data_IF_652024171374
#
_entry.id   IF_652024171374
#
_cell.length_a   1.000
_cell.length_b   1.000
_cell.length_c   1.000
_cell.angle_alpha   90.00
_cell.angle_beta   90.00
_cell.angle_gamma   90.00
#
_symmetry.space_group_name_H-M   'P 1'
#
loop_
_entity.id
_entity.type
_entity.pdbx_description
1 polymer ?
#
# COMPACT_ATOMS: atom_id res chain seq x y z
N UNK A 1 32.21 8.75 12.06
CA UNK A 1 31.11 9.28 10.85
C UNK A 1 29.48 8.27 11.91
N UNK A 2 28.86 9.29 12.45
CA UNK A 2 27.52 8.40 12.73
C UNK A 2 27.05 7.72 11.56
N UNK A 3 26.33 6.51 11.73
CA UNK A 3 26.07 5.77 10.67
C UNK A 3 24.41 6.79 10.70
N UNK A 4 23.92 6.55 9.69
CA UNK A 4 22.89 6.71 8.62
C UNK A 4 21.57 5.79 9.64
N UNK A 5 20.81 6.63 10.26
CA UNK A 5 20.29 5.63 10.90
C UNK A 5 18.71 5.82 10.49
N UNK A 6 17.52 4.92 9.17
CA UNK A 6 16.90 4.84 9.12
C UNK A 6 15.82 4.60 10.16
N UNK A 7 14.37 4.79 10.48
CA UNK A 7 13.19 4.50 11.45
C UNK A 7 11.72 4.41 10.22
N UNK A 8 11.27 3.52 10.27
CA UNK A 8 10.17 2.73 9.72
C UNK A 8 9.42 2.45 11.11
N UNK A 9 7.80 2.78 10.29
CA UNK A 9 6.75 2.06 10.76
C UNK A 9 6.67 0.79 9.84
N UNK A 10 5.87 -0.05 9.90
CA UNK A 10 5.26 -1.17 10.08
C UNK A 10 3.95 -0.68 9.96
N UNK A 11 3.19 -0.34 9.18
CA UNK A 11 1.32 -0.13 9.16
C UNK A 11 0.59 -1.73 9.54
N UNK A 12 0.56 -2.26 8.42
CA UNK A 12 0.47 -3.79 8.57
C UNK A 12 1.18 -4.82 7.45
N UNK A 13 1.20 -5.86 7.55
CA UNK A 13 1.36 -7.10 7.09
C UNK A 13 0.64 -7.43 5.96
N UNK A 14 -1.28 -6.98 5.86
CA UNK A 14 -1.63 -7.14 4.49
C UNK A 14 -3.17 -6.07 4.50
N UNK A 15 -2.61 -5.19 4.06
CA UNK A 15 -3.70 -3.71 3.49
C UNK A 15 -5.14 -4.22 3.75
N UNK A 16 -6.05 -3.67 4.88
CA UNK A 16 -7.64 -3.97 4.93
C UNK A 16 -7.57 -5.32 6.06
N UNK A 17 -6.39 -5.49 6.74
CA UNK A 17 -6.16 -6.50 7.77
C UNK A 17 -6.86 -5.86 8.61
N UNK A 18 -6.61 -4.50 9.13
CA UNK A 18 -7.05 -4.18 10.30
C UNK A 18 -5.50 -3.86 10.92
N UNK A 19 -5.43 -2.14 11.65
CA UNK A 19 -5.13 -2.30 13.05
C UNK A 19 -5.21 -1.33 13.60
N UNK A 20 -4.50 -1.15 15.03
CA UNK A 20 -5.29 0.05 15.83
C UNK A 20 -4.42 1.26 15.68
N UNK A 21 -5.06 2.18 15.45
CA UNK A 21 -5.09 3.63 15.07
C UNK A 21 -3.85 4.21 16.18
N UNK A 22 -3.98 3.85 17.55
CA UNK A 22 -3.18 4.07 18.44
C UNK A 22 -2.23 3.97 18.54
N UNK A 23 -1.47 2.79 17.94
CA UNK A 23 -0.46 1.72 17.95
C UNK A 23 0.27 2.55 16.51
N UNK A 24 -0.12 2.93 15.54
CA UNK A 24 0.48 4.17 14.16
C UNK A 24 0.51 5.36 15.28
N UNK A 25 -0.40 5.81 15.79
CA UNK A 25 0.34 7.40 16.47
C UNK A 25 0.79 7.64 17.43
N UNK A 26 1.24 6.53 18.38
CA UNK A 26 2.16 6.16 18.93
C UNK A 26 4.00 6.37 18.46
N UNK A 27 3.62 5.39 17.22
CA UNK A 27 4.45 5.17 16.45
C UNK A 27 5.15 6.18 15.65
N UNK A 28 4.34 7.26 15.59
CA UNK A 28 4.42 8.79 15.06
C UNK A 28 4.83 9.49 15.95
N UNK A 29 4.90 9.62 17.20
CA UNK A 29 5.57 9.80 18.22
C UNK A 29 7.30 10.18 18.32
N UNK A 30 7.50 8.55 17.47
CA UNK A 30 9.40 7.93 17.27
C UNK A 30 9.77 9.10 16.17
N UNK A 31 9.32 9.86 15.67
CA UNK A 31 9.74 10.36 14.08
C UNK A 31 10.48 9.38 13.50
N UNK A 32 9.69 8.53 12.53
CA UNK A 32 9.88 8.07 11.43
C UNK A 32 10.37 8.57 10.50
N UNK A 33 11.29 8.12 9.72
CA UNK A 33 11.57 9.22 8.18
C UNK A 33 10.75 8.09 7.25
N UNK A 34 9.79 7.38 7.05
CA UNK A 34 8.83 6.42 6.23
C UNK A 34 8.06 5.41 7.04
N UNK A 35 6.91 5.71 6.26
CA UNK A 35 5.74 4.81 6.95
C UNK A 35 5.92 3.54 5.36
N UNK A 36 5.75 1.81 5.59
CA UNK A 36 5.89 0.95 5.01
C UNK A 36 4.47 0.37 5.13
N UNK A 37 3.79 -0.20 4.63
CA UNK A 37 2.51 -1.24 4.49
C UNK A 37 3.00 -2.35 3.39
N UNK A 38 2.72 -4.04 4.05
CA UNK A 38 2.29 -4.72 2.84
C UNK A 38 1.07 -4.48 2.64
N UNK A 39 0.66 -4.82 1.48
CA UNK A 39 -0.70 -5.16 0.71
C UNK A 39 -0.59 -6.21 0.06
N UNK A 40 0.29 -7.17 -0.18
CA UNK A 40 0.48 -8.41 -0.73
C UNK A 40 0.10 -9.52 0.22
N UNK A 41 -0.47 -10.65 -0.62
CA UNK A 41 0.35 -11.87 0.00
C UNK A 41 -0.45 -13.08 -1.09
N UNK A 42 0.34 -14.32 -0.82
CA UNK A 42 0.06 -15.39 -1.72
C UNK A 42 -0.79 -16.50 -0.77
N UNK A 43 -1.19 -16.52 0.58
CA UNK A 43 -1.98 -17.36 1.63
C UNK A 43 -3.27 -17.60 0.61
N UNK A 44 -3.86 -16.78 0.46
CA UNK A 44 -5.03 -16.86 -0.43
C UNK A 44 -5.45 -17.50 -1.81
N UNK A 45 -4.26 -18.14 -1.97
CA UNK A 45 -4.02 -19.01 -3.36
C UNK A 45 -3.90 -18.33 -4.61
N UNK A 46 -4.22 -18.78 -5.91
CA UNK A 46 -4.29 -18.02 -7.32
C UNK A 46 -5.32 -17.52 -7.90
N UNK A 47 -6.43 -17.48 -6.81
CA UNK A 47 -7.56 -16.99 -7.30
C UNK A 47 -7.51 -15.30 -7.79
N UNK A 48 -7.41 -14.98 -6.38
CA UNK A 48 -6.88 -13.19 -6.70
C UNK A 48 -6.55 -12.61 -7.68
N UNK A 49 -5.01 -13.38 -7.83
CA UNK A 49 -4.44 -13.19 -9.19
C UNK A 49 -5.22 -13.23 -10.63
N UNK A 50 -5.65 -14.32 -10.64
CA UNK A 50 -6.22 -14.70 -11.98
C UNK A 50 -7.70 -14.05 -11.91
N UNK A 51 -8.69 -13.25 -11.15
CA UNK A 51 -9.86 -12.80 -10.86
C UNK A 51 -9.80 -11.24 -10.92
N UNK A 52 -7.58 -10.71 -10.56
CA UNK A 52 -7.92 -9.47 -10.79
C UNK A 52 -8.42 -8.53 -10.09
N UNK A 53 -8.63 -9.37 -8.37
CA UNK A 53 -9.63 -8.57 -7.42
C UNK A 53 -8.61 -8.79 -6.20
N UNK A 54 -8.92 -8.00 -5.21
CA UNK A 54 -8.38 -7.94 -3.76
C UNK A 54 -9.24 -8.78 -3.28
N UNK A 55 -8.22 -9.48 -2.00
CA UNK A 55 -9.29 -10.40 -0.68
C UNK A 55 -9.72 -9.44 -0.15
N UNK A 56 -9.38 -8.46 0.22
CA UNK A 56 -9.98 -7.48 1.09
C UNK A 56 -11.13 -6.20 0.71
N UNK A 57 -12.37 -6.36 1.00
CA UNK A 57 -12.79 -5.77 0.46
C UNK A 57 -12.63 -3.88 0.91
N UNK A 58 -12.98 -3.36 -0.15
CA UNK A 58 -12.56 -1.61 -0.70
C UNK A 58 -12.47 -1.33 0.75
N UNK A 59 -13.78 -0.72 0.99
CA UNK A 59 -14.39 -0.27 2.37
C UNK A 59 -12.90 -0.31 3.38
N UNK A 60 -12.27 -1.67 3.60
CA UNK A 60 -11.22 -2.24 4.67
C UNK A 60 -10.19 -1.54 4.26
N UNK A 61 -9.69 -1.86 2.45
CA UNK A 61 -8.52 -1.37 2.65
C UNK A 61 -8.51 0.05 2.38
N UNK A 62 -9.94 0.76 1.93
CA UNK A 62 -9.94 2.24 2.40
C UNK A 62 -9.74 2.88 3.55
N UNK A 63 -9.83 2.51 4.86
CA UNK A 63 -10.08 2.58 5.77
C UNK A 63 -8.28 2.09 6.26
N UNK A 64 -7.56 1.86 6.79
CA UNK A 64 -6.09 1.48 6.22
C UNK A 64 -5.58 2.31 5.80
N UNK A 65 -5.66 2.44 4.75
CA UNK A 65 -4.77 3.19 3.88
C UNK A 65 -5.16 4.42 4.21
N UNK A 66 -6.53 5.38 4.33
CA UNK A 66 -6.64 6.58 4.61
C UNK A 66 -6.02 6.91 6.26
N UNK A 67 -5.98 6.04 7.18
CA UNK A 67 -5.09 6.19 8.48
C UNK A 67 -3.77 6.25 8.13
N UNK A 68 -2.54 5.43 7.05
CA UNK A 68 -1.74 5.47 6.95
C UNK A 68 -1.32 6.89 5.73
N UNK A 69 -2.31 7.28 5.10
CA UNK A 69 -1.89 8.62 4.68
C UNK A 69 -2.15 10.10 5.44
N UNK A 70 -3.09 9.83 6.21
CA UNK A 70 -2.97 10.93 7.20
C UNK A 70 -1.81 11.07 8.33
N UNK A 71 -1.24 9.83 8.76
CA UNK A 71 -0.26 9.99 9.39
C UNK A 71 1.05 10.93 8.89
N UNK A 72 1.52 10.03 7.37
CA UNK A 72 2.07 10.31 6.69
C UNK A 72 2.23 11.89 6.13
N UNK A 73 0.89 11.79 6.01
CA UNK A 73 1.11 13.96 5.27
C UNK A 73 1.16 14.56 6.63
N UNK A 74 0.65 14.15 7.76
CA UNK A 74 0.72 15.11 9.01
C UNK A 74 2.24 15.36 9.44
N UNK A 75 3.06 14.44 8.94
CA UNK A 75 4.94 14.40 9.19
C UNK A 75 5.05 15.04 8.23
N UNK A 76 4.54 15.09 6.65
CA UNK A 76 5.32 15.28 5.20
C UNK A 76 6.40 13.99 5.51
N UNK A 77 6.28 12.55 5.71
CA UNK A 77 7.13 11.43 5.13
C UNK A 77 6.56 10.70 4.28
N UNK A 78 7.31 9.84 3.22
CA UNK A 78 6.58 9.08 2.33
C UNK A 78 5.91 7.80 3.36
N UNK A 79 4.85 7.41 2.57
CA UNK A 79 4.10 6.32 2.66
C UNK A 79 4.51 5.46 1.50
N UNK A 80 5.32 4.06 1.73
CA UNK A 80 5.52 2.96 0.67
C UNK A 80 4.12 2.26 0.67
N UNK A 81 3.47 1.20 -0.31
CA UNK A 81 2.80 0.38 -0.05
C UNK A 81 3.59 -0.95 -1.20
N UNK A 82 3.78 -1.87 -0.25
CA UNK A 82 4.57 -3.20 -1.02
C UNK A 82 3.85 -4.09 -1.64
N UNK A 83 3.51 -4.95 -2.57
CA UNK A 83 2.71 -5.60 -3.41
C UNK A 83 1.13 -4.62 -3.50
N UNK A 84 0.72 -4.69 -4.11
CA UNK A 84 -0.60 -3.89 -4.12
C UNK A 84 -1.78 -5.25 -4.37
N UNK A 85 -2.88 -4.80 -3.52
CA UNK A 85 -4.08 -5.38 -3.43
C UNK A 85 -4.20 -7.03 -3.63
N UNK A 86 -3.11 -7.42 -2.36
CA UNK A 86 -2.89 -8.95 -2.67
C UNK A 86 -2.35 -9.90 -3.49
N UNK A 87 -2.86 -9.56 -4.91
CA UNK A 87 -1.51 -10.06 -6.17
C UNK A 87 -0.73 -9.24 -6.93
N UNK A 88 -0.79 -8.30 -6.40
CA UNK A 88 0.46 -7.23 -6.76
C UNK A 88 0.50 -6.68 -8.79
N UNK A 89 -0.18 -7.66 -9.50
CA UNK A 89 -0.54 -7.45 -11.05
C UNK A 89 -1.53 -6.02 -11.29
N UNK A 90 -1.35 -5.87 -12.45
CA UNK A 90 -1.70 -4.16 -12.69
C UNK A 90 -3.13 -3.75 -12.33
N UNK A 91 -4.22 -4.43 -12.60
CA UNK A 91 -5.76 -4.72 -12.01
C UNK A 91 -5.30 -4.01 -10.44
N UNK A 92 -4.92 -4.70 -9.27
CA UNK A 92 -4.44 -4.56 -8.32
C UNK A 92 -3.78 -3.30 -7.88
N UNK A 93 -3.05 -2.92 -8.62
CA UNK A 93 -2.02 -1.33 -8.89
C UNK A 93 -3.13 -0.38 -9.13
N UNK A 94 -3.93 -0.33 -10.18
CA UNK A 94 -4.54 0.28 -10.55
C UNK A 94 -6.24 0.59 -9.38
N UNK A 95 -6.30 -0.51 -8.86
CA UNK A 95 -7.92 -0.82 -7.98
C UNK A 95 -6.87 0.28 -6.47
N UNK A 96 -6.06 -0.14 -6.55
CA UNK A 96 -5.18 0.69 -5.13
C UNK A 96 -5.07 2.29 -5.52
N UNK A 97 -4.59 2.47 -6.44
CA UNK A 97 -4.78 3.74 -6.70
C UNK A 97 -5.68 4.42 -7.13
N UNK A 98 -6.96 3.91 -7.44
CA UNK A 98 -8.11 4.27 -7.64
C UNK A 98 -8.85 5.10 -5.72
N UNK A 99 -8.61 3.70 -4.54
CA UNK A 99 -8.78 4.10 -3.38
C UNK A 99 -7.66 5.56 -2.99
N UNK A 100 -6.69 5.40 -3.65
CA UNK A 100 -5.96 6.22 -2.69
C UNK A 100 -6.38 7.66 -3.61
N UNK A 101 -6.27 7.70 -4.69
CA UNK A 101 -7.43 9.11 -4.86
C UNK A 101 -8.41 9.42 -4.65
N UNK A 102 -9.16 8.99 -4.51
CA UNK A 102 -10.44 8.67 -3.51
C UNK A 102 -10.30 9.28 -2.33
N UNK A 103 -9.45 8.93 -1.42
CA UNK A 103 -9.05 9.56 0.04
C UNK A 103 -8.58 10.67 -0.26
N UNK A 104 -7.61 10.66 -1.57
CA UNK A 104 -6.90 12.36 -1.45
C UNK A 104 -8.21 13.64 -1.59
N UNK A 105 -8.79 13.17 -2.60
CA UNK A 105 -9.98 14.04 -2.82
C UNK A 105 -10.88 14.45 -1.77
N UNK A 106 -11.15 12.98 -0.83
CA UNK A 106 -12.30 13.39 0.27
C UNK A 106 -11.62 14.25 1.32
N UNK A 107 -10.51 13.91 1.70
CA UNK A 107 -9.36 14.83 2.57
C UNK A 107 -8.62 15.85 2.03
N UNK A 108 -9.33 16.75 0.67
CA UNK A 108 -7.89 17.17 0.44
C UNK A 108 -6.69 17.31 0.32
N UNK A 109 -6.31 16.20 0.70
CA UNK A 109 -4.82 15.82 0.14
C UNK A 109 -3.71 16.49 -1.09
N UNK A 110 -2.60 16.89 -1.10
CA UNK A 110 -1.99 16.80 -2.27
C UNK A 110 -0.28 16.20 -2.03
N UNK A 111 0.24 15.61 -2.97
CA UNK A 111 1.51 14.62 -2.72
C UNK A 111 1.24 14.27 -4.18
N UNK A 112 3.28 13.93 -4.29
CA UNK A 112 3.76 13.02 -5.70
C UNK A 112 3.00 11.46 -5.22
N UNK A 113 2.84 10.93 -6.32
CA UNK A 113 2.14 9.81 -6.29
C UNK A 113 3.11 9.26 -7.29
N UNK A 114 3.52 8.06 -7.01
CA UNK A 114 4.74 7.12 -8.27
C UNK A 114 3.91 5.78 -7.90
N UNK A 115 3.64 5.32 -8.82
CA UNK A 115 3.16 3.83 -9.78
C UNK A 115 3.77 2.98 -10.15
N UNK A 116 4.34 1.86 -9.62
CA UNK A 116 5.11 0.88 -9.64
C UNK A 116 4.73 -0.38 -9.71
N UNK A 117 4.61 -0.27 -11.61
CA UNK A 117 3.87 -1.67 -12.21
C UNK A 117 5.12 -2.74 -12.82
N UNK A 118 4.99 -4.10 -12.32
CA UNK A 118 5.82 -5.10 -13.36
C UNK A 118 5.55 -5.99 -13.93
N UNK A 119 4.09 -5.82 -14.21
CA UNK A 119 3.45 -7.16 -14.99
C UNK A 119 4.13 -6.99 -15.80
N UNK A 120 4.54 -8.58 -16.16
CA UNK A 120 5.18 -8.82 -17.72
C UNK A 120 4.12 -8.97 -18.87
N UNK A 121 4.04 -8.80 -20.17
CA UNK A 121 3.13 -8.78 -20.67
C UNK A 121 2.85 -10.53 -21.18
N UNK A 122 1.73 -10.69 -21.32
CA UNK A 122 1.26 -11.72 -21.81
C UNK A 122 1.78 -12.19 -23.03
N UNK A 123 1.80 -12.07 -23.46
CA UNK A 123 2.73 -12.12 -25.24
C UNK A 123 4.11 -12.76 -25.16
N UNK A 124 4.62 -12.13 -24.03
CA UNK A 124 6.53 -12.67 -23.83
C UNK A 124 5.88 -14.38 -23.72
N UNK A 125 4.65 -14.65 -22.86
CA UNK A 125 4.88 -15.78 -22.39
C UNK A 125 4.66 -16.99 -23.56
N UNK A 126 4.32 -16.47 -24.36
CA UNK A 126 4.01 -17.21 -25.87
C UNK A 126 5.19 -17.20 -26.67
N UNK A 127 6.10 -16.57 -26.33
CA UNK A 127 7.37 -16.41 -27.48
C UNK A 127 8.13 -17.15 -26.73
N UNK A 128 8.47 -17.85 -25.76
CA UNK A 128 9.72 -18.49 -25.22
C UNK A 128 9.19 -20.01 -24.81
N UNK A 129 7.96 -20.13 -25.37
CA UNK A 129 7.91 -21.97 -25.96
C UNK A 129 7.81 -21.96 -27.29
#
# INVERSE_FOLDING_TARGET
>A
MSGLRVKAIAGNGVLGSGFRESSLLRGMTLGPDFIGCDAGSTDPGPYYLGAGRTAFPKVAVKRDLSLLMKAARSNNIPLIIGSAGTAGGRPHVESLKEITLEIASENKMSFKLALIDAEQDKSTLTELW
#
